data_IF_656369461873
#
_entry.id   IF_656369461873
#
_cell.length_a   1.000
_cell.length_b   1.000
_cell.length_c   1.000
_cell.angle_alpha   90.00
_cell.angle_beta   90.00
_cell.angle_gamma   90.00
#
_symmetry.space_group_name_H-M   'P 1'
#
loop_
_entity.id
_entity.type
_entity.pdbx_description
1 polymer ?
#
# COMPACT_ATOMS: atom_id res chain seq x y z
N UNK A 1 -9.06 1.42 -24.33
CA UNK A 1 -10.02 1.32 -24.35
C UNK A 1 -11.78 1.75 -22.82
N UNK A 2 -10.77 0.67 -21.72
CA UNK A 2 -11.95 1.81 -20.19
C UNK A 2 -11.67 3.50 -20.23
N UNK A 3 -10.46 3.69 -20.22
CA UNK A 3 -10.38 5.39 -20.48
C UNK A 3 -11.79 6.21 -21.43
N UNK A 4 -11.62 5.58 -22.36
CA UNK A 4 -12.95 5.94 -23.86
C UNK A 4 -14.21 5.47 -22.62
N UNK A 5 -14.41 4.14 -22.37
CA UNK A 5 -15.78 3.90 -22.03
C UNK A 5 -16.09 5.40 -20.59
N UNK A 6 -14.80 5.19 -19.64
CA UNK A 6 -15.05 6.32 -18.62
C UNK A 6 -15.47 7.98 -18.80
N UNK A 7 -14.55 8.34 -20.33
CA UNK A 7 -14.83 9.50 -20.68
C UNK A 7 -16.16 9.67 -21.17
N UNK A 8 -16.83 8.48 -22.06
CA UNK A 8 -18.19 8.32 -22.22
C UNK A 8 -19.50 8.18 -21.07
N UNK A 9 -19.01 7.23 -20.25
CA UNK A 9 -19.63 7.32 -19.11
C UNK A 9 -20.28 9.04 -18.16
N UNK A 10 -18.82 9.46 -18.36
CA UNK A 10 -19.00 10.37 -17.38
C UNK A 10 -19.48 12.13 -18.60
N UNK A 11 -19.31 11.58 -19.47
CA UNK A 11 -20.56 12.47 -20.50
C UNK A 11 -21.52 12.22 -20.14
N UNK A 12 -22.17 11.10 -20.48
CA UNK A 12 -23.46 10.33 -20.47
C UNK A 12 -24.41 10.90 -19.13
N UNK A 13 -23.23 11.27 -17.83
CA UNK A 13 -23.59 12.02 -16.74
C UNK A 13 -23.70 13.16 -16.82
N UNK A 14 -22.97 13.69 -17.54
CA UNK A 14 -23.05 15.19 -17.30
C UNK A 14 -24.01 15.71 -18.25
N UNK A 15 -24.49 14.96 -19.48
CA UNK A 15 -25.46 15.60 -20.59
C UNK A 15 -26.65 15.29 -19.43
N UNK A 16 -27.51 14.37 -18.84
CA UNK A 16 -27.92 14.19 -17.76
C UNK A 16 -28.37 15.61 -17.18
N UNK A 17 -27.61 15.99 -16.66
CA UNK A 17 -27.65 17.59 -15.61
C UNK A 17 -28.23 18.78 -16.76
N UNK A 18 -27.15 18.89 -17.52
CA UNK A 18 -27.17 19.54 -18.14
C UNK A 18 -28.62 19.51 -19.22
N UNK A 19 -28.86 18.64 -19.40
CA UNK A 19 -30.84 18.45 -19.93
C UNK A 19 -31.78 18.79 -19.04
N UNK A 20 -31.32 18.74 -17.26
CA UNK A 20 -32.21 18.98 -16.63
C UNK A 20 -32.74 20.45 -16.30
N UNK A 21 -31.43 21.08 -16.57
CA UNK A 21 -31.08 22.78 -16.31
C UNK A 21 -31.59 23.30 -17.54
N UNK A 22 -31.72 22.69 -18.95
CA UNK A 22 -32.32 23.61 -20.00
C UNK A 22 -33.96 23.07 -19.98
N UNK A 23 -34.41 21.99 -18.85
CA UNK A 23 -35.35 21.94 -19.01
C UNK A 23 -36.27 23.15 -18.26
N UNK A 24 -35.64 23.36 -16.64
CA UNK A 24 -35.59 24.34 -15.63
C UNK A 24 -35.95 25.33 -16.19
N UNK A 25 -34.73 26.13 -16.85
CA UNK A 25 -34.49 27.19 -17.24
C UNK A 25 -35.77 27.89 -18.21
N UNK A 26 -35.96 26.93 -19.77
CA UNK A 26 -37.38 26.72 -20.24
C UNK A 26 -38.47 27.52 -19.79
N UNK A 27 -38.88 26.52 -18.19
CA UNK A 27 -40.20 27.09 -17.68
C UNK A 27 -40.21 27.64 -16.93
N UNK A 28 -38.96 28.52 -16.26
CA UNK A 28 -38.46 29.34 -15.25
C UNK A 28 -37.56 30.21 -15.39
N UNK A 29 -37.67 31.21 -16.32
CA UNK A 29 -36.61 32.47 -16.97
C UNK A 29 -36.49 32.95 -15.62
N UNK A 30 -35.72 32.76 -14.38
CA UNK A 30 -35.99 34.09 -13.98
C UNK A 30 -34.08 33.54 -13.23
N UNK A 31 -33.50 34.94 -12.20
CA UNK A 31 -32.41 34.77 -12.23
C UNK A 31 -31.67 34.02 -11.03
N UNK A 32 -32.79 33.55 -9.94
CA UNK A 32 -32.35 32.68 -8.92
C UNK A 32 -31.95 31.42 -9.57
N UNK A 33 -33.28 31.08 -10.61
CA UNK A 33 -32.83 29.61 -11.16
C UNK A 33 -31.73 29.74 -12.06
N UNK A 34 -31.38 30.31 -12.82
CA UNK A 34 -30.00 30.23 -13.52
C UNK A 34 -28.95 30.20 -12.35
N UNK A 35 -29.14 30.88 -11.21
CA UNK A 35 -27.96 30.20 -10.13
C UNK A 35 -28.11 29.13 -9.28
N UNK A 36 -29.54 28.66 -9.38
CA UNK A 36 -29.26 27.10 -9.14
C UNK A 36 -28.86 26.05 -10.18
N UNK A 37 -29.55 26.43 -11.40
CA UNK A 37 -28.71 25.80 -12.49
C UNK A 37 -27.05 25.55 -12.44
N UNK A 38 -26.57 26.58 -12.37
CA UNK A 38 -24.89 26.54 -12.30
C UNK A 38 -24.60 25.30 -10.93
N UNK A 39 -25.24 25.38 -10.31
CA UNK A 39 -25.31 24.37 -9.04
C UNK A 39 -25.41 23.02 -9.85
N UNK A 40 -26.53 22.63 -10.63
CA UNK A 40 -27.10 21.87 -10.78
C UNK A 40 -25.81 21.11 -11.67
N UNK A 41 -25.40 22.03 -12.19
CA UNK A 41 -24.39 21.28 -13.25
C UNK A 41 -22.68 21.37 -12.82
N UNK A 42 -22.68 21.94 -11.80
CA UNK A 42 -21.11 21.68 -10.37
C UNK A 42 -21.36 20.16 -10.34
N UNK A 43 -22.39 20.49 -9.41
CA UNK A 43 -23.10 18.69 -9.03
C UNK A 43 -22.50 17.45 -10.00
N UNK A 44 -23.07 17.60 -11.19
CA UNK A 44 -22.87 16.84 -12.23
C UNK A 44 -21.79 16.56 -12.70
N UNK A 45 -21.06 17.75 -12.86
CA UNK A 45 -19.63 17.70 -13.17
C UNK A 45 -18.63 17.05 -11.93
N UNK A 46 -18.60 17.06 -10.55
CA UNK A 46 -17.95 16.21 -9.62
C UNK A 46 -18.72 14.84 -9.99
N UNK A 47 -19.75 14.17 -10.04
CA UNK A 47 -19.96 13.34 -10.00
C UNK A 47 -19.56 12.34 -11.09
N UNK A 48 -19.51 13.11 -12.51
CA UNK A 48 -18.98 12.68 -13.84
C UNK A 48 -17.16 12.56 -13.87
N UNK A 49 -16.80 13.34 -12.40
CA UNK A 49 -15.33 12.93 -12.32
C UNK A 49 -14.94 11.66 -11.65
N UNK A 50 -15.95 11.75 -10.34
CA UNK A 50 -15.83 10.41 -9.91
C UNK A 50 -16.24 9.09 -10.62
N UNK A 51 -16.96 8.99 -11.03
CA UNK A 51 -17.26 8.00 -12.20
C UNK A 51 -16.29 7.36 -13.70
N UNK A 52 -15.89 8.76 -14.08
CA UNK A 52 -14.41 8.79 -14.48
C UNK A 52 -13.07 8.21 -14.02
N UNK A 53 -13.08 8.67 -12.58
CA UNK A 53 -11.66 8.05 -11.56
C UNK A 53 -12.25 6.58 -11.48
N UNK A 54 -13.34 6.22 -11.61
CA UNK A 54 -13.63 4.66 -10.83
C UNK A 54 -13.71 4.12 -11.90
N UNK A 55 -14.13 4.35 -12.83
CA UNK A 55 -13.72 3.65 -14.90
C UNK A 55 -12.37 3.52 -14.82
N UNK A 56 -11.49 4.61 -14.60
CA UNK A 56 -10.36 4.77 -15.39
C UNK A 56 -9.17 4.19 -14.45
N UNK A 57 -9.69 4.08 -13.39
CA UNK A 57 -8.35 3.49 -12.18
C UNK A 57 -8.25 2.08 -12.24
N UNK A 58 -9.55 1.13 -13.06
CA UNK A 58 -9.74 -0.01 -13.04
C UNK A 58 -8.45 -0.86 -13.91
N UNK A 59 -7.46 -0.13 -13.99
CA UNK A 59 -6.42 -0.81 -15.52
C UNK A 59 -5.54 -0.79 -14.81
N UNK A 60 -4.99 -1.14 -13.79
CA UNK A 60 -3.79 -1.43 -12.68
C UNK A 60 -4.02 -2.96 -13.07
N UNK A 61 -3.01 -2.97 -13.87
CA UNK A 61 -2.59 -4.64 -14.26
C UNK A 61 -2.55 -5.37 -13.15
N UNK A 62 -3.71 -5.58 -12.23
CA UNK A 62 -3.65 -6.29 -11.40
C UNK A 62 -3.37 -8.09 -11.25
N UNK A 63 -2.14 -8.13 -11.97
CA UNK A 63 -0.99 -9.26 -11.95
C UNK A 63 -1.47 -9.78 -10.00
N UNK A 64 -2.57 -11.04 -10.03
CA UNK A 64 -2.56 -11.86 -8.91
C UNK A 64 -1.08 -12.73 -8.73
N UNK A 65 -0.56 -12.71 -8.02
CA UNK A 65 0.51 -13.75 -7.82
C UNK A 65 -0.30 -13.99 -6.60
N UNK A 66 -0.28 -15.69 -6.38
CA UNK A 66 -0.45 -16.42 -5.22
C UNK A 66 0.90 -17.05 -5.26
N UNK A 67 1.99 -16.26 -3.73
CA UNK A 67 3.08 -16.74 -3.41
C UNK A 67 3.18 -18.30 -2.50
N UNK A 68 4.05 -18.99 -2.98
CA UNK A 68 4.08 -20.08 -2.43
C UNK A 68 4.54 -19.73 -1.27
N UNK A 69 4.49 -19.45 -0.14
CA UNK A 69 5.15 -18.68 1.18
C UNK A 69 6.17 -19.69 2.15
N UNK A 70 7.49 -20.05 1.46
CA UNK A 70 8.46 -20.54 2.21
C UNK A 70 8.68 -19.92 3.67
N UNK A 71 7.63 -19.92 4.65
CA UNK A 71 8.28 -18.82 5.93
C UNK A 71 8.42 -20.34 7.00
N UNK A 72 9.43 -19.73 7.71
CA UNK A 72 9.95 -20.88 9.10
C UNK A 72 8.47 -20.66 10.07
N UNK A 73 8.55 -21.78 10.90
CA UNK A 73 7.80 -21.67 11.98
C UNK A 73 7.86 -20.62 12.81
N UNK A 74 6.68 -19.73 13.17
CA UNK A 74 6.27 -18.97 13.84
C UNK A 74 6.29 -19.71 15.05
N UNK A 75 7.21 -17.96 15.83
CA UNK A 75 7.25 -18.25 17.54
C UNK A 75 5.56 -18.69 17.91
N UNK A 76 5.50 -19.08 19.09
CA UNK A 76 4.17 -18.73 19.63
C UNK A 76 4.32 -17.50 20.77
N UNK A 77 5.28 -17.32 21.31
CA UNK A 77 5.81 -16.36 22.46
C UNK A 77 6.45 -15.12 21.99
N UNK A 78 5.74 -13.82 21.47
CA UNK A 78 5.52 -13.00 21.12
C UNK A 78 5.16 -11.84 21.39
N UNK A 79 6.17 -10.44 21.71
CA UNK A 79 5.90 -9.71 22.26
C UNK A 79 5.51 -8.46 21.14
N UNK A 80 4.49 -7.64 21.58
CA UNK A 80 4.18 -6.31 20.62
C UNK A 80 5.43 -5.38 21.27
N UNK A 81 6.32 -4.43 20.59
CA UNK A 81 7.38 -3.56 20.65
C UNK A 81 6.71 -2.27 19.94
N UNK A 82 7.23 -1.35 20.16
CA UNK A 82 7.32 -0.44 19.42
C UNK A 82 8.40 0.48 18.54
N UNK A 83 8.32 0.70 17.19
CA UNK A 83 9.70 0.83 16.68
C UNK A 83 10.85 1.93 17.92
N UNK A 84 10.54 2.92 18.30
CA UNK A 84 11.27 3.58 19.00
C UNK A 84 12.05 2.41 20.06
N UNK A 85 11.49 1.44 21.04
CA UNK A 85 11.92 0.55 22.15
C UNK A 85 12.24 -0.34 21.44
N UNK A 86 12.06 -0.59 19.64
CA UNK A 86 12.53 -2.09 19.11
C UNK A 86 14.06 -1.64 18.49
N UNK A 87 14.42 -0.38 18.13
CA UNK A 87 15.73 -0.22 17.24
C UNK A 87 16.49 0.33 18.62
N UNK A 88 16.30 0.78 20.08
CA UNK A 88 17.05 0.81 21.17
C UNK A 88 17.65 -0.30 21.71
N UNK A 89 16.68 -1.38 21.69
CA UNK A 89 17.59 -2.84 21.92
C UNK A 89 17.89 -3.93 20.96
N UNK A 90 18.23 -3.15 19.98
CA UNK A 90 18.15 -3.69 18.74
C UNK A 90 19.81 -4.72 18.58
N UNK A 91 20.02 -5.79 18.60
CA UNK A 91 21.12 -6.30 18.77
C UNK A 91 21.86 -6.98 17.31
N UNK A 92 22.95 -6.70 17.04
CA UNK A 92 23.17 -7.10 15.57
C UNK A 92 23.39 -8.89 15.66
N UNK A 93 22.52 -9.50 14.88
CA UNK A 93 21.97 -11.12 14.68
C UNK A 93 22.39 -11.34 13.03
N UNK A 94 22.57 -12.46 13.06
CA UNK A 94 22.69 -12.95 11.51
C UNK A 94 21.83 -13.93 11.13
N UNK A 95 20.69 -13.94 10.70
CA UNK A 95 19.75 -14.52 9.82
C UNK A 95 19.20 -14.48 8.99
N UNK A 96 17.92 -14.73 8.75
CA UNK A 96 17.32 -14.82 7.01
C UNK A 96 16.12 -13.70 7.23
N UNK A 97 16.27 -12.95 6.00
CA UNK A 97 14.88 -12.42 5.81
C UNK A 97 14.06 -12.66 4.77
N UNK A 98 12.46 -13.52 5.08
CA UNK A 98 11.23 -13.84 4.46
C UNK A 98 10.45 -12.43 4.32
N UNK A 99 10.20 -12.11 2.69
CA UNK A 99 9.34 -11.60 2.51
C UNK A 99 8.17 -11.47 1.34
N UNK A 100 6.71 -11.60 1.93
CA UNK A 100 5.59 -12.35 1.41
C UNK A 100 5.40 -12.36 0.16
N UNK A 101 6.06 -11.38 -0.99
CA UNK A 101 5.68 -10.62 -2.03
C UNK A 101 6.89 -11.53 -2.90
N UNK A 102 8.23 -12.74 -2.71
CA UNK A 102 9.07 -12.53 -3.05
C UNK A 102 9.70 -14.57 -3.01
N UNK A 103 9.54 -15.13 -3.58
CA UNK A 103 10.09 -16.50 -3.19
C UNK A 103 11.72 -16.71 -3.17
N UNK A 104 12.17 -15.80 -3.28
CA UNK A 104 13.37 -15.65 -2.59
C UNK A 104 13.72 -15.46 -1.66
N UNK A 105 14.38 -15.91 -0.88
CA UNK A 105 14.59 -15.87 1.02
C UNK A 105 16.13 -15.15 0.41
N UNK A 106 15.91 -14.31 1.43
CA UNK A 106 17.65 -13.30 2.03
C UNK A 106 18.52 -14.42 2.79
N UNK A 107 19.48 -14.86 2.62
CA UNK A 107 20.26 -15.51 3.42
C UNK A 107 21.25 -14.97 3.94
N UNK A 108 21.58 -15.49 5.28
CA UNK A 108 22.85 -15.73 6.41
C UNK A 108 23.46 -13.83 6.39
N UNK A 109 22.48 -13.48 6.22
CA UNK A 109 22.65 -11.51 6.61
C UNK A 109 22.67 -11.00 7.45
N UNK A 110 23.77 -10.15 8.11
CA UNK A 110 23.50 -9.72 9.11
C UNK A 110 23.01 -7.66 9.76
N UNK A 111 21.81 -8.36 10.41
CA UNK A 111 21.51 -6.71 11.06
C UNK A 111 22.31 -6.20 11.82
N UNK A 112 22.43 -4.89 10.76
CA UNK A 112 23.62 -4.17 11.90
C UNK A 112 23.10 -3.05 12.52
N UNK A 113 22.42 -2.54 12.39
CA UNK A 113 21.61 -1.08 12.91
C UNK A 113 20.03 -1.22 12.42
N UNK A 114 19.27 -0.42 13.38
CA UNK A 114 17.72 0.20 13.12
C UNK A 114 17.85 1.75 13.74
N UNK A 115 17.02 2.35 12.98
CA UNK A 115 17.12 3.80 13.19
C UNK A 115 15.23 3.84 13.49
N UNK A 116 14.74 4.28 14.09
CA UNK A 116 13.38 5.35 13.79
C UNK A 116 13.79 6.79 14.17
N UNK A 117 12.97 7.31 12.89
CA UNK A 117 12.92 9.12 12.77
C UNK A 117 11.38 9.10 13.21
N UNK A 118 10.73 9.62 14.47
CA UNK A 118 9.29 9.75 15.23
C UNK A 118 8.70 10.88 14.34
N UNK A 119 9.39 11.99 13.88
CA UNK A 119 8.83 13.26 12.86
C UNK A 119 8.38 12.69 11.72
N UNK A 120 8.97 11.67 10.97
CA UNK A 120 8.35 10.64 9.76
C UNK A 120 7.27 9.79 9.78
N UNK A 121 7.42 9.20 11.06
CA UNK A 121 7.30 7.95 11.44
C UNK A 121 7.81 6.73 10.33
N UNK A 122 9.13 6.81 10.56
CA UNK A 122 9.97 6.31 9.59
C UNK A 122 10.88 5.32 10.54
N UNK A 123 11.00 3.61 10.12
CA UNK A 123 11.59 2.59 11.06
C UNK A 123 12.59 2.18 9.43
N UNK A 124 14.09 2.70 9.75
CA UNK A 124 14.90 2.30 9.00
C UNK A 124 15.97 0.20 9.08
N UNK A 125 16.16 -0.36 8.83
CA UNK A 125 16.14 -1.56 9.35
C UNK A 125 18.08 -1.41 8.33
N UNK A 126 19.31 -1.77 8.65
CA UNK A 126 20.51 -1.59 7.89
C UNK A 126 21.00 -3.43 8.02
N UNK A 127 21.01 -4.05 7.05
CA UNK A 127 21.77 -5.24 6.81
C UNK A 127 22.62 -5.01 6.59
N UNK A 128 24.14 -6.21 6.47
CA UNK A 128 25.01 -6.22 5.61
C UNK A 128 24.50 -6.76 3.87
N UNK A 129 25.57 -6.20 3.19
CA UNK A 129 25.59 -7.03 1.62
C UNK A 129 24.57 -5.55 0.90
N UNK A 130 24.47 -4.75 2.10
CA UNK A 130 23.50 -3.34 1.21
C UNK A 130 22.08 -3.82 1.00
N UNK A 131 21.67 -4.43 2.00
CA UNK A 131 20.03 -4.90 2.14
C UNK A 131 19.73 -3.69 3.47
N UNK A 132 18.48 -3.21 3.05
CA UNK A 132 18.05 -1.98 3.69
C UNK A 132 16.61 -2.17 3.63
N UNK A 133 16.01 -2.06 4.96
CA UNK A 133 14.30 -2.35 4.67
C UNK A 133 14.22 -1.02 5.48
N UNK A 134 13.10 -0.18 4.78
CA UNK A 134 12.65 0.96 5.56
C UNK A 134 11.18 0.96 5.47
N UNK A 135 10.30 0.91 6.51
CA UNK A 135 8.86 1.05 6.82
C UNK A 135 8.87 2.91 7.73
N UNK A 136 7.48 2.98 6.71
CA UNK A 136 6.49 4.32 7.38
C UNK A 136 5.23 3.57 7.69
N UNK A 137 4.61 4.13 9.10
CA UNK A 137 3.37 3.91 9.82
C UNK A 137 3.38 2.28 10.39
N UNK A 138 4.43 1.73 10.55
CA UNK A 138 4.34 0.79 11.61
C UNK A 138 3.96 0.83 13.19
N UNK A 139 2.80 0.38 13.34
CA UNK A 139 2.31 0.54 14.92
C UNK A 139 3.59 -0.09 15.56
N UNK A 140 3.36 -1.42 15.56
CA UNK A 140 4.25 -2.17 16.29
C UNK A 140 5.15 -3.36 15.51
N UNK A 141 5.97 -3.62 16.35
CA UNK A 141 7.15 -4.94 15.92
C UNK A 141 6.48 -5.81 17.16
N UNK A 142 6.34 -7.01 16.38
CA UNK A 142 6.19 -8.43 16.83
C UNK A 142 7.56 -9.07 17.06
N UNK A 143 8.27 -9.38 18.75
CA UNK A 143 9.46 -9.91 18.62
C UNK A 143 9.30 -10.93 19.44
N UNK A 144 9.66 -12.32 19.19
CA UNK A 144 9.76 -13.33 19.83
C UNK A 144 12.11 -13.45 20.02
N UNK A 145 11.81 -14.78 20.86
CA UNK A 145 13.85 -15.23 20.93
C UNK A 145 14.54 -15.47 20.14
N UNK A 146 13.88 -15.76 18.59
CA UNK A 146 14.96 -16.14 17.57
C UNK A 146 14.07 -15.08 16.30
N UNK A 147 12.91 -14.65 16.41
CA UNK A 147 12.34 -13.88 15.06
C UNK A 147 11.96 -12.23 15.48
N UNK A 148 11.71 -11.56 14.80
CA UNK A 148 11.13 -10.31 14.86
C UNK A 148 10.15 -10.35 13.32
N UNK A 149 8.98 -9.80 13.16
CA UNK A 149 7.90 -9.64 12.59
C UNK A 149 7.41 -8.16 12.73
N UNK A 150 7.14 -7.90 11.27
CA UNK A 150 5.86 -6.73 10.89
C UNK A 150 5.02 -7.16 9.89
N UNK A 151 3.93 -6.71 10.75
CA UNK A 151 2.70 -7.33 9.94
C UNK A 151 1.90 -6.37 8.76
N UNK A 152 2.11 -5.37 10.08
CA UNK A 152 1.55 -3.62 9.59
C UNK A 152 2.02 -2.89 9.20
N UNK A 153 2.07 -1.76 8.27
CA UNK A 153 2.76 -0.50 7.86
C UNK A 153 1.61 0.08 6.82
N UNK A 154 2.34 1.40 6.28
CA UNK A 154 1.68 2.35 5.56
C UNK A 154 2.60 1.93 3.93
N UNK A 155 3.91 2.37 4.25
CA UNK A 155 4.60 2.13 3.31
C UNK A 155 5.94 1.02 3.27
N UNK A 156 6.57 0.29 2.68
CA UNK A 156 7.61 -0.21 2.71
C UNK A 156 8.66 0.15 1.45
N UNK A 157 9.90 0.23 1.51
CA UNK A 157 10.84 0.14 0.76
C UNK A 157 11.81 -1.47 1.16
N UNK A 158 12.10 -2.37 0.38
CA UNK A 158 13.14 -2.97 0.49
C UNK A 158 14.19 -2.90 -0.34
N UNK A 159 15.51 -2.52 -0.16
CA UNK A 159 16.57 -2.50 -1.26
C UNK A 159 17.24 -3.93 -1.34
N UNK A 160 17.19 -4.77 -2.04
CA UNK A 160 18.48 -5.85 -2.28
C UNK A 160 19.18 -5.45 -2.73
N UNK A 161 20.85 -5.08 -2.90
CA UNK A 161 21.70 -4.56 -3.35
C UNK A 161 21.46 -3.25 -4.54
N UNK A 162 21.06 -3.99 -5.90
CA UNK A 162 20.43 -2.91 -6.58
C UNK A 162 19.07 -2.95 -7.22
N UNK A 163 17.88 -3.78 -6.58
CA UNK A 163 16.80 -3.78 -6.83
C UNK A 163 16.05 -3.26 -5.69
N UNK A 164 15.31 -2.45 -5.83
CA UNK A 164 14.07 -1.95 -5.27
C UNK A 164 12.72 -2.52 -5.30
N UNK A 165 12.07 -2.87 -3.86
CA UNK A 165 11.04 -3.42 -3.93
C UNK A 165 10.03 -2.53 -3.14
N UNK A 166 8.85 -1.79 -3.63
CA UNK A 166 8.25 -1.01 -2.74
C UNK A 166 7.01 -1.21 -2.56
N UNK A 167 6.29 -1.22 -1.40
CA UNK A 167 5.28 -2.04 -0.98
C UNK A 167 4.16 -0.90 -0.71
N UNK A 168 2.88 -0.83 -0.83
CA UNK A 168 1.82 -0.07 -0.13
C UNK A 168 1.00 -1.25 0.28
N UNK A 169 0.53 -1.08 1.68
CA UNK A 169 -0.64 -1.83 2.50
C UNK A 169 -1.62 -0.91 3.05
N UNK A 170 -2.92 -0.93 2.06
CA UNK A 170 -4.43 -0.75 2.61
C UNK A 170 -5.25 -2.13 3.00
N UNK A 171 -5.19 -1.64 4.26
CA UNK A 171 -6.19 -2.46 4.82
C UNK A 171 -5.26 -4.44 5.29
N UNK A 172 -6.00 -4.60 4.03
CA UNK A 172 -5.54 -6.12 3.83
C UNK A 172 -4.83 -6.42 2.44
N UNK A 173 -5.17 -5.38 1.48
CA UNK A 173 -4.22 -5.43 0.41
C UNK A 173 -3.01 -4.82 0.42
N UNK A 174 -1.75 -6.21 -0.19
CA UNK A 174 -0.43 -5.70 -0.24
C UNK A 174 -0.58 -5.33 -1.87
N UNK A 175 0.14 -4.42 -2.23
CA UNK A 175 0.48 -3.89 -3.32
C UNK A 175 1.92 -3.36 -3.49
N UNK A 176 2.34 -4.29 -4.53
CA UNK A 176 4.42 -3.67 -5.07
C UNK A 176 4.00 -2.92 -6.31
N UNK A 177 5.09 -1.88 -6.07
CA UNK A 177 5.16 -1.39 -7.44
C UNK A 177 6.15 -1.98 -7.90
N UNK A 178 6.07 -2.02 -9.56
CA UNK A 178 7.42 -2.50 -10.61
C UNK A 178 7.01 -1.38 -11.56
N UNK A 179 8.01 -0.67 -11.38
CA UNK A 179 7.78 0.93 -12.89
C UNK A 179 6.32 0.86 -12.75
N UNK A 180 5.67 0.92 -13.82
CA UNK A 180 4.59 1.27 -14.33
C UNK A 180 3.43 0.56 -13.73
N UNK A 181 3.94 -0.94 -12.99
CA UNK A 181 2.64 -1.68 -12.55
C UNK A 181 2.71 -1.87 -10.92
N UNK A 182 1.63 -2.49 -10.40
CA UNK A 182 1.20 -2.67 -9.81
C UNK A 182 0.60 -4.41 -9.25
N UNK A 183 1.69 -4.77 -8.82
CA UNK A 183 1.48 -6.06 -7.86
C UNK A 183 0.35 -6.57 -7.28
N UNK A 184 -0.64 -7.01 -6.96
CA UNK A 184 -1.21 -7.35 -5.61
C UNK A 184 -1.49 -8.69 -4.62
N UNK A 185 -0.83 -8.73 -3.71
CA UNK A 185 -0.42 -9.82 -3.21
C UNK A 185 -0.87 -10.42 -1.91
N UNK A 186 -1.46 -11.70 -1.89
CA UNK A 186 -2.35 -11.91 -0.55
C UNK A 186 -1.80 -12.13 0.43
N UNK A 187 -2.07 -11.91 1.51
CA UNK A 187 -1.04 -12.03 2.99
C UNK A 187 -1.96 -13.04 2.94
N UNK A 188 -1.26 -14.18 3.64
CA UNK A 188 -2.61 -15.80 4.52
C UNK A 188 -2.29 -14.91 5.96
N UNK A 189 -3.67 -15.59 6.31
CA UNK A 189 -3.75 -15.35 7.72
C UNK A 189 -2.68 -15.58 8.69
N UNK A 190 -2.21 -14.99 9.72
CA UNK A 190 -1.40 -15.08 10.27
C UNK A 190 0.22 -15.25 10.33
N UNK A 191 0.11 -14.67 8.59
CA UNK A 191 1.63 -14.86 8.27
C UNK A 191 1.87 -13.08 8.28
N UNK A 192 3.05 -12.97 8.92
CA UNK A 192 3.54 -11.48 8.41
C UNK A 192 4.37 -11.23 6.88
N UNK A 193 4.23 -9.76 6.56
CA UNK A 193 4.68 -9.49 5.38
C UNK A 193 6.16 -9.70 5.43
N UNK A 194 7.21 -8.91 6.42
CA UNK A 194 8.67 -9.08 6.87
C UNK A 194 8.13 -9.94 7.94
N UNK A 195 9.62 -10.96 7.79
CA UNK A 195 9.62 -11.72 9.04
C UNK A 195 11.45 -11.50 8.96
N UNK A 196 12.23 -11.62 9.85
CA UNK A 196 13.54 -11.51 10.08
C UNK A 196 13.47 -12.97 11.43
N UNK A 197 14.27 -14.03 10.99
CA UNK A 197 14.35 -15.31 11.43
C UNK A 197 16.09 -15.39 11.55
N UNK A 198 16.89 -15.58 12.85
CA UNK A 198 18.23 -15.98 13.09
C UNK A 198 18.08 -17.06 14.07
N UNK A 199 17.29 -17.89 14.02
CA UNK A 199 17.63 -19.66 14.79
C UNK A 199 19.00 -19.97 13.99
N UNK A 200 19.37 -20.75 15.10
CA UNK A 200 20.79 -21.14 14.45
C UNK A 200 20.05 -22.37 13.65
N UNK A 201 20.59 -22.92 12.40
CA UNK A 201 19.92 -24.16 11.91
C UNK A 201 21.73 -24.99 12.01
#
# INVERSE_FOLDING_TARGET
>A
MKKIIGLLAGFLVLSLFVGLTWVLYRHFGSTPIVILNVFIVMIGLLLAMLVFTRISKFQVNQKRKDNILHYPSIELGKILVKPADFCMKLESLRGNIYLISTDKIIQSIQLKNGEYNKIKDELTLHFSDGVKTKFRGVKHISVGDYQFMVYDFEEMLHTDGKKDYYFILEGRNLSEKQGSNTIQHRIPRGKPIYLFDWRKN
#
